data_IF_512582769513
#
_entry.id   IF_512582769513
#
_cell.length_a   1.000
_cell.length_b   1.000
_cell.length_c   1.000
_cell.angle_alpha   90.00
_cell.angle_beta   90.00
_cell.angle_gamma   90.00
#
_symmetry.space_group_name_H-M   'P 1'
#
loop_
_entity.id
_entity.type
_entity.pdbx_description
1 polymer ?
#
# COMPACT_ATOMS: atom_id res chain seq x y z
N UNK A 1 -12.93 -1.18 6.57
CA UNK A 1 -11.84 -1.48 7.63
C UNK A 1 -10.51 -1.71 6.84
N UNK A 2 -9.46 -0.81 6.36
CA UNK A 2 -8.63 -1.32 5.45
C UNK A 2 -7.40 -2.52 6.34
N UNK A 3 -6.74 -3.07 5.60
CA UNK A 3 -5.67 -3.68 6.44
C UNK A 3 -4.94 -3.00 6.87
N UNK A 4 -4.59 -2.49 8.41
CA UNK A 4 -3.74 -1.49 9.04
C UNK A 4 -2.98 -2.31 9.56
N UNK A 5 -1.46 -1.87 9.59
CA UNK A 5 -0.31 -1.98 10.42
C UNK A 5 0.23 -1.09 11.34
N UNK A 6 0.39 -1.75 12.40
CA UNK A 6 1.21 -0.72 13.73
C UNK A 6 2.48 -1.51 14.38
N UNK A 7 3.03 -0.22 14.29
CA UNK A 7 4.89 -0.79 14.53
C UNK A 7 4.74 -0.57 16.21
N UNK A 8 5.32 -1.28 17.00
CA UNK A 8 6.05 -1.17 17.72
C UNK A 8 6.38 0.56 18.75
N UNK A 9 7.31 1.33 17.90
CA UNK A 9 7.25 3.05 17.89
C UNK A 9 5.96 3.50 18.11
N UNK A 10 4.96 3.21 17.00
CA UNK A 10 3.38 3.90 17.42
C UNK A 10 2.93 3.44 18.67
N UNK A 11 3.03 1.80 18.76
CA UNK A 11 2.83 1.72 20.42
C UNK A 11 3.23 2.54 21.44
N UNK A 12 4.59 2.57 21.35
CA UNK A 12 5.38 3.31 22.52
C UNK A 12 4.96 4.88 22.32
N UNK A 13 4.61 5.39 21.79
CA UNK A 13 4.20 6.96 21.55
C UNK A 13 2.47 7.19 21.95
N UNK A 14 1.81 5.66 21.78
CA UNK A 14 0.04 5.53 21.64
C UNK A 14 0.32 5.80 23.88
N UNK A 15 1.07 4.69 24.28
CA UNK A 15 1.07 4.88 25.59
C UNK A 15 1.93 5.81 25.83
N UNK A 16 3.12 6.25 26.04
CA UNK A 16 3.55 7.88 25.93
C UNK A 16 2.52 8.99 26.16
N UNK A 17 1.66 8.98 24.86
CA UNK A 17 1.08 9.64 24.84
C UNK A 17 -0.73 9.67 26.12
N UNK A 18 -0.87 8.59 25.92
CA UNK A 18 -2.05 8.48 26.77
C UNK A 18 -1.84 8.55 28.59
N UNK A 19 -0.43 8.05 29.00
CA UNK A 19 0.05 7.83 30.33
C UNK A 19 0.30 9.43 30.80
N UNK A 20 0.75 10.39 30.17
CA UNK A 20 1.42 11.95 30.24
C UNK A 20 -0.69 12.81 29.88
N UNK A 21 -0.97 12.26 29.18
CA UNK A 21 -2.37 13.26 29.07
C UNK A 21 -3.54 12.38 30.51
N UNK A 22 -3.54 11.17 30.78
CA UNK A 22 -4.19 10.41 31.96
C UNK A 22 -3.39 11.57 33.07
N UNK A 23 -2.24 11.68 33.24
CA UNK A 23 -1.06 12.15 34.20
C UNK A 23 -2.16 13.79 34.63
N UNK A 24 -2.14 14.83 33.57
CA UNK A 24 -2.41 15.90 33.17
C UNK A 24 -3.56 16.10 33.81
N UNK A 25 -4.91 15.14 33.51
CA UNK A 25 -6.07 15.39 33.55
C UNK A 25 -6.95 14.75 34.65
N UNK A 26 -6.18 13.86 35.31
CA UNK A 26 -6.60 12.83 36.74
C UNK A 26 -7.41 13.23 36.99
N UNK A 27 -7.43 14.73 38.00
CA UNK A 27 -8.63 15.68 38.77
C UNK A 27 -9.87 15.68 38.14
N UNK A 28 -9.98 16.04 36.88
CA UNK A 28 -11.01 16.01 36.22
C UNK A 28 -11.86 14.51 35.50
N UNK A 29 -11.66 13.41 35.65
CA UNK A 29 -11.85 12.28 35.45
C UNK A 29 -12.74 12.18 36.57
N UNK A 30 -14.31 11.41 35.90
CA UNK A 30 -14.30 10.32 36.91
C UNK A 30 -14.13 9.37 37.20
N UNK A 31 -14.63 8.18 38.03
CA UNK A 31 -14.19 7.03 38.00
C UNK A 31 -14.64 6.21 37.03
N UNK A 32 -15.97 5.94 36.58
CA UNK A 32 -16.07 5.43 35.36
C UNK A 32 -15.01 5.79 34.27
N UNK A 33 -15.16 6.56 33.57
CA UNK A 33 -13.84 7.01 32.65
C UNK A 33 -12.73 6.75 32.88
N UNK A 34 -11.71 6.92 34.44
CA UNK A 34 -10.79 6.75 34.55
C UNK A 34 -10.59 5.14 34.24
N UNK A 35 -11.60 4.49 34.67
CA UNK A 35 -11.20 2.63 34.27
C UNK A 35 -11.26 2.65 32.96
N UNK A 36 -12.17 3.22 31.94
CA UNK A 36 -12.03 2.88 30.49
C UNK A 36 -10.68 3.18 30.22
N UNK A 37 -10.45 4.41 30.46
CA UNK A 37 -8.87 4.93 30.36
C UNK A 37 -7.48 3.99 30.29
N UNK A 38 -7.58 3.60 31.78
CA UNK A 38 -6.67 2.15 31.97
C UNK A 38 -7.04 1.42 31.56
N UNK A 39 -8.30 0.77 31.24
CA UNK A 39 -8.33 -0.49 29.90
C UNK A 39 -7.64 -0.37 28.93
N UNK A 40 -7.56 0.93 28.22
CA UNK A 40 -7.25 1.46 26.93
C UNK A 40 -5.82 1.34 27.46
N UNK A 41 -5.02 1.83 28.43
CA UNK A 41 -3.44 2.00 28.45
C UNK A 41 -3.47 -0.05 29.18
N UNK A 42 -3.93 -0.50 29.28
CA UNK A 42 -3.29 -1.89 29.39
C UNK A 42 -3.17 -2.80 28.22
N UNK A 43 -4.62 -2.61 26.92
CA UNK A 43 -4.28 -3.16 26.22
C UNK A 43 -3.08 -2.74 25.08
N UNK A 44 -3.08 -1.25 25.40
CA UNK A 44 -1.46 -0.96 25.01
C UNK A 44 -0.35 -1.31 25.58
N UNK A 45 -0.01 -1.66 26.88
CA UNK A 45 1.07 -2.03 27.67
C UNK A 45 0.94 -3.70 27.47
N UNK A 46 0.05 -5.01 27.07
CA UNK A 46 -0.05 -5.73 26.47
C UNK A 46 0.77 -6.04 25.42
N UNK A 47 -0.37 -4.96 24.40
CA UNK A 47 0.98 -4.88 23.13
C UNK A 47 2.26 -4.75 22.86
N UNK A 48 2.87 -3.78 23.85
CA UNK A 48 4.14 -3.35 23.95
C UNK A 48 5.19 -4.79 24.00
N UNK A 49 4.70 -5.65 25.55
CA UNK A 49 5.65 -6.60 25.82
C UNK A 49 5.60 -7.51 25.39
N UNK A 50 4.20 -7.79 23.84
CA UNK A 50 4.00 -9.10 23.80
C UNK A 50 4.95 -8.54 22.16
N UNK A 51 5.31 -7.78 21.59
CA UNK A 51 6.41 -7.15 20.82
C UNK A 51 7.59 -7.43 21.21
N UNK A 52 8.14 -7.09 22.36
CA UNK A 52 9.29 -7.24 23.59
C UNK A 52 9.43 -8.53 23.58
N UNK A 53 9.23 -9.22 23.91
CA UNK A 53 9.27 -10.85 23.58
C UNK A 53 10.11 -11.39 22.75
N UNK A 54 11.03 -12.30 23.18
CA UNK A 54 12.37 -12.70 22.03
C UNK A 54 11.91 -12.80 20.83
N UNK A 55 12.73 -11.88 19.75
CA UNK A 55 12.53 -12.13 18.08
C UNK A 55 12.83 -13.51 17.78
N UNK A 56 11.79 -13.98 17.30
CA UNK A 56 11.33 -15.18 16.39
C UNK A 56 11.49 -14.54 15.37
N UNK A 57 11.82 -14.78 14.18
CA UNK A 57 12.20 -14.58 12.74
C UNK A 57 10.75 -14.94 12.16
N UNK A 58 10.21 -15.70 12.94
CA UNK A 58 8.86 -16.18 12.20
C UNK A 58 7.45 -15.28 12.04
N UNK A 59 7.09 -14.87 10.94
CA UNK A 59 5.62 -14.38 10.54
C UNK A 59 4.61 -15.24 11.32
N UNK A 60 3.93 -14.40 12.91
CA UNK A 60 3.04 -15.47 13.36
C UNK A 60 1.68 -15.20 12.89
N UNK A 61 0.71 -16.04 12.80
CA UNK A 61 -1.01 -15.76 12.09
C UNK A 61 -1.92 -16.33 13.54
N UNK A 62 -2.46 -15.26 13.60
CA UNK A 62 -3.40 -15.65 14.72
C UNK A 62 -4.99 -14.99 13.99
N UNK A 63 -5.94 -15.93 14.54
CA UNK A 63 -7.29 -15.93 14.93
C UNK A 63 -7.49 -14.69 15.53
N UNK A 64 -8.56 -13.73 15.41
CA UNK A 64 -8.93 -12.68 16.38
C UNK A 64 -9.28 -13.11 17.84
N UNK A 65 -9.74 -13.76 18.42
CA UNK A 65 -10.23 -14.63 19.56
C UNK A 65 -8.94 -15.20 19.93
N UNK A 66 -8.28 -15.81 19.17
CA UNK A 66 -6.46 -16.53 20.12
C UNK A 66 -6.06 -15.34 19.99
N UNK A 67 -5.45 -14.03 19.41
CA UNK A 67 -4.96 -12.67 19.89
C UNK A 67 -5.34 -12.39 20.90
N UNK A 68 -6.53 -12.25 21.60
CA UNK A 68 -6.69 -11.79 22.44
C UNK A 68 -6.52 -12.21 23.72
N UNK A 69 -6.88 -13.85 23.55
CA UNK A 69 -6.04 -14.65 24.44
C UNK A 69 -4.87 -14.28 24.69
N UNK A 70 -3.81 -14.33 23.91
CA UNK A 70 -2.04 -14.50 23.76
C UNK A 70 -1.54 -13.36 24.65
N UNK A 71 -2.70 -12.34 24.27
CA UNK A 71 -2.54 -10.41 24.83
C UNK A 71 -2.84 -10.74 25.84
N UNK A 72 -3.77 -11.35 26.71
CA UNK A 72 -4.54 -11.28 27.94
C UNK A 72 -5.83 -9.74 28.19
N UNK A 73 -6.13 -10.01 27.07
CA UNK A 73 -7.65 -8.63 26.62
C UNK A 73 -8.73 -9.78 26.58
N UNK A 74 -8.72 -10.46 26.85
CA UNK A 74 -10.23 -11.63 26.41
C UNK A 74 -11.21 -11.23 27.44
N UNK A 75 -11.12 -10.93 28.51
CA UNK A 75 -12.16 -10.32 29.36
C UNK A 75 -12.47 -9.28 29.38
N UNK A 76 -11.96 -8.15 28.25
CA UNK A 76 -12.11 -6.26 28.35
C UNK A 76 -13.72 -6.43 27.26
N UNK A 77 -14.27 -5.82 27.43
CA UNK A 77 -15.38 -5.24 26.87
C UNK A 77 -15.01 -4.26 25.48
N UNK A 78 -14.38 -4.55 24.76
CA UNK A 78 -13.81 -4.06 23.42
C UNK A 78 -14.80 -3.14 23.00
N UNK A 79 -16.23 -3.63 22.91
CA UNK A 79 -17.24 -2.97 22.48
C UNK A 79 -17.30 -1.42 23.44
N UNK A 80 -17.64 -1.44 24.38
CA UNK A 80 -17.44 -0.46 25.23
C UNK A 80 -16.87 0.53 25.25
N UNK A 81 -15.05 0.19 25.20
CA UNK A 81 -14.09 0.77 25.17
C UNK A 81 -14.12 1.79 23.45
N UNK A 82 -14.40 1.00 22.38
CA UNK A 82 -14.34 1.94 21.18
C UNK A 82 -15.55 2.66 21.30
N UNK A 83 -16.98 2.64 22.00
CA UNK A 83 -18.05 3.43 21.73
C UNK A 83 -18.13 4.92 23.34
N UNK A 84 -16.94 4.71 23.79
CA UNK A 84 -16.27 5.75 24.98
C UNK A 84 -15.54 6.10 24.09
N UNK A 85 -14.29 5.72 23.47
CA UNK A 85 -13.22 6.48 22.26
C UNK A 85 -14.25 7.61 21.93
N UNK A 86 -15.47 6.85 20.69
CA UNK A 86 -16.16 8.11 20.02
C UNK A 86 -17.01 8.58 20.57
N UNK A 87 -17.58 8.18 21.93
CA UNK A 87 -18.33 9.33 22.38
C UNK A 87 -18.06 10.87 22.97
N UNK A 88 -16.44 10.25 23.30
CA UNK A 88 -15.62 11.66 23.85
C UNK A 88 -14.74 12.20 23.32
N UNK A 89 -14.99 11.90 22.32
CA UNK A 89 -13.62 11.93 21.00
C UNK A 89 -12.32 11.59 21.54
N UNK A 90 -11.99 10.85 21.87
CA UNK A 90 -10.82 10.39 22.94
C UNK A 90 -9.41 10.76 21.93
N UNK A 91 -9.60 10.02 20.64
CA UNK A 91 -8.67 9.68 19.79
C UNK A 91 -8.68 11.63 19.22
N UNK A 92 -9.20 12.30 19.17
CA UNK A 92 -9.07 14.01 18.64
C UNK A 92 -8.51 14.58 19.44
N UNK A 93 -8.47 13.97 20.64
CA UNK A 93 -8.47 14.75 22.41
C UNK A 93 -6.40 14.47 22.30
N UNK A 94 -6.21 13.17 22.56
CA UNK A 94 -5.21 12.44 22.28
C UNK A 94 -4.54 13.30 21.44
N UNK A 95 -4.67 12.92 19.93
CA UNK A 95 -3.95 13.44 18.66
C UNK A 95 -3.57 14.83 19.05
N UNK A 96 -4.83 16.02 19.70
CA UNK A 96 -4.38 17.37 19.56
C UNK A 96 -3.38 17.03 20.76
N UNK A 97 -3.29 16.44 22.26
CA UNK A 97 -2.70 17.17 23.04
C UNK A 97 -1.14 16.68 22.28
N UNK A 98 -0.69 15.22 22.05
CA UNK A 98 0.91 14.86 21.38
C UNK A 98 1.11 16.01 20.42
N UNK A 99 0.57 16.29 19.27
CA UNK A 99 0.49 17.37 18.39
C UNK A 99 1.31 18.68 19.44
N UNK A 100 0.65 19.11 20.56
CA UNK A 100 0.86 19.84 21.43
C UNK A 100 2.02 20.05 21.97
N UNK A 101 2.21 18.92 22.71
CA UNK A 101 3.74 18.23 23.41
C UNK A 101 4.22 18.33 22.37
N UNK A 102 4.57 17.81 21.25
CA UNK A 102 5.62 17.56 20.01
C UNK A 102 5.91 19.49 19.78
N UNK A 103 5.12 19.91 19.67
CA UNK A 103 5.66 21.55 19.17
C UNK A 103 5.95 22.14 20.76
N UNK A 104 5.49 21.54 21.98
CA UNK A 104 6.82 22.09 22.66
C UNK A 104 7.98 21.68 22.79
N UNK A 105 7.83 20.36 22.84
CA UNK A 105 9.64 19.73 22.72
C UNK A 105 10.26 19.96 21.53
N UNK A 106 9.83 20.56 20.48
CA UNK A 106 10.15 21.40 19.27
C UNK A 106 10.82 23.11 19.81
N UNK A 107 9.91 23.35 20.38
CA UNK A 107 10.77 24.97 20.65
C UNK A 107 11.23 24.46 21.87
N UNK A 108 11.63 23.75 22.93
CA UNK A 108 12.73 23.82 23.61
C UNK A 108 13.84 22.91 23.27
N UNK A 109 13.98 22.52 21.81
CA UNK A 109 15.02 21.96 20.93
C UNK A 109 15.94 23.02 20.56
N UNK A 110 14.67 23.81 19.62
CA UNK A 110 14.86 25.18 18.64
C UNK A 110 16.16 26.30 19.90
N UNK A 111 15.25 25.92 20.87
CA UNK A 111 15.93 27.21 22.12
C UNK A 111 17.77 26.70 22.75
N UNK A 112 17.50 25.49 23.05
CA UNK A 112 18.68 24.91 23.58
C UNK A 112 19.86 25.03 22.61
N UNK A 113 19.61 24.65 21.27
CA UNK A 113 20.21 24.80 19.93
C UNK A 113 20.85 26.32 19.84
N UNK A 114 19.95 27.10 19.87
CA UNK A 114 20.16 28.50 19.75
C UNK A 114 21.48 28.98 21.14
N UNK A 115 20.91 28.19 22.03
CA UNK A 115 21.88 28.29 23.43
C UNK A 115 22.98 28.02 22.92
N UNK A 116 23.37 26.99 22.48
CA UNK A 116 24.60 25.79 22.08
C UNK A 116 25.69 26.92 21.29
N UNK A 117 24.34 27.82 19.96
CA UNK A 117 25.57 27.79 19.22
C UNK A 117 26.31 29.79 19.54
N UNK A 118 25.54 30.14 21.03
CA UNK A 118 26.26 31.61 21.27
C UNK A 118 27.07 30.89 22.30
N UNK A 119 27.81 29.73 22.81
CA UNK A 119 28.68 29.47 23.80
C UNK A 119 29.90 28.85 22.67
N UNK A 120 30.09 28.80 21.32
CA UNK A 120 31.02 28.66 20.58
C UNK A 120 31.18 29.54 19.85
N UNK A 121 32.30 30.51 20.18
CA UNK A 121 32.62 31.79 19.54
C UNK A 121 33.76 31.37 18.88
N UNK A 122 33.71 30.39 17.57
CA UNK A 122 34.90 30.64 16.58
C UNK A 122 34.50 30.80 15.39
N UNK A 123 34.83 31.62 14.63
CA UNK A 123 34.29 32.33 13.36
C UNK A 123 34.18 31.68 11.86
N UNK A 124 33.20 32.73 11.20
CA UNK A 124 32.50 31.68 10.56
C UNK A 124 33.03 32.21 8.52
N UNK A 125 33.87 31.16 7.99
CA UNK A 125 34.23 31.37 6.51
C UNK A 125 33.70 30.02 5.63
N UNK A 126 32.82 30.24 5.14
CA UNK A 126 32.34 29.48 4.15
C UNK A 126 32.23 27.96 3.87
N UNK A 127 30.86 27.14 4.07
CA UNK A 127 30.24 26.25 3.02
C UNK A 127 29.00 26.27 2.74
N UNK A 128 29.07 26.47 1.18
CA UNK A 128 28.09 25.97 0.34
C UNK A 128 27.89 24.63 0.04
N UNK A 129 27.18 24.06 -0.28
CA UNK A 129 26.48 22.80 -0.77
C UNK A 129 27.29 21.73 0.54
N UNK A 130 26.21 21.13 0.96
CA UNK A 130 26.22 19.82 1.28
C UNK A 130 24.89 18.87 1.52
N UNK A 131 24.22 19.26 0.60
CA UNK A 131 22.74 18.21 0.95
C UNK A 131 23.37 17.04 0.55
N UNK A 132 23.45 15.70 1.67
CA UNK A 132 23.39 14.52 1.35
C UNK A 132 23.24 14.70 3.19
N UNK A 133 21.91 13.62 3.12
CA UNK A 133 22.22 12.40 4.28
C UNK A 133 22.31 13.15 5.71
N UNK A 134 21.24 13.24 6.85
CA UNK A 134 21.42 13.33 7.92
C UNK A 134 19.99 13.62 8.41
N UNK A 135 18.97 12.95 8.04
CA UNK A 135 17.35 13.30 8.58
C UNK A 135 17.28 12.36 9.39
N UNK A 136 17.85 12.26 10.87
CA UNK A 136 18.28 11.32 11.97
C UNK A 136 17.50 12.35 13.11
N UNK A 137 17.27 13.24 12.95
CA UNK A 137 17.89 14.21 14.44
C UNK A 137 16.43 15.20 14.75
N UNK A 138 15.72 14.92 13.86
CA UNK A 138 14.25 15.99 13.75
C UNK A 138 13.03 14.94 14.68
N UNK A 139 12.15 15.27 15.93
CA UNK A 139 11.82 14.55 16.09
C UNK A 139 10.52 14.47 15.17
N UNK A 140 10.08 13.27 14.98
CA UNK A 140 8.93 12.67 14.10
C UNK A 140 7.60 12.90 14.58
N UNK A 141 6.73 13.85 14.06
CA UNK A 141 4.83 13.94 14.43
C UNK A 141 4.43 12.31 14.30
N UNK A 142 4.34 12.64 16.03
CA UNK A 142 3.94 10.88 16.42
C UNK A 142 2.33 11.34 16.53
N UNK A 143 1.71 12.30 16.25
CA UNK A 143 -0.26 12.34 16.41
C UNK A 143 -0.80 11.04 15.02
N UNK A 144 -0.15 10.64 14.47
CA UNK A 144 -0.53 9.68 13.24
C UNK A 144 -0.92 8.86 13.76
N UNK A 145 0.10 7.70 15.09
CA UNK A 145 0.31 6.63 15.84
C UNK A 145 -0.95 6.47 16.70
N UNK A 146 -1.84 7.45 17.21
CA UNK A 146 -2.75 7.57 17.69
C UNK A 146 -4.28 6.79 16.72
N UNK A 147 -4.78 7.33 15.36
CA UNK A 147 -5.22 7.09 14.78
C UNK A 147 -5.25 5.01 14.30
N UNK A 148 -3.83 4.80 13.78
CA UNK A 148 -3.05 3.94 13.70
C UNK A 148 -3.72 3.02 14.61
N UNK A 149 -3.30 3.31 16.04
CA UNK A 149 -3.74 2.79 17.25
C UNK A 149 -5.95 2.55 17.40
N UNK A 150 -6.11 3.54 16.97
CA UNK A 150 -7.77 3.33 17.06
C UNK A 150 -8.38 2.94 16.10
N UNK A 151 -7.96 2.55 14.58
CA UNK A 151 -8.49 1.38 14.16
C UNK A 151 -8.05 0.14 13.92
N UNK A 152 -6.57 -0.11 14.47
CA UNK A 152 -6.25 -1.19 15.29
C UNK A 152 -7.10 -1.90 16.68
N UNK A 153 -7.73 -0.76 17.52
CA UNK A 153 -8.22 -1.48 18.27
C UNK A 153 -9.82 -1.64 17.56
N UNK A 154 -10.74 -1.33 16.68
CA UNK A 154 -11.76 -1.32 15.76
C UNK A 154 -11.57 -2.71 14.96
N UNK A 155 -9.96 -3.15 14.70
CA UNK A 155 -10.15 -4.45 13.94
C UNK A 155 -10.12 -5.52 15.03
N UNK A 156 -10.05 -5.29 16.20
CA UNK A 156 -10.04 -6.37 17.13
C UNK A 156 -11.35 -6.68 17.26
N UNK A 157 -12.55 -6.04 17.03
CA UNK A 157 -13.89 -6.16 16.96
C UNK A 157 -14.60 -7.41 15.83
N UNK A 158 -13.39 -7.46 14.89
CA UNK A 158 -13.78 -8.23 14.25
C UNK A 158 -14.27 -9.59 14.06
N UNK A 159 -14.90 -10.48 13.76
CA UNK A 159 -15.04 -12.06 13.86
C UNK A 159 -13.86 -12.94 13.19
N UNK A 160 -13.87 -14.24 13.41
CA UNK A 160 -12.58 -14.91 13.25
C UNK A 160 -12.75 -15.16 12.39
N UNK A 161 -14.05 -15.51 11.53
CA UNK A 161 -14.69 -15.49 9.88
C UNK A 161 -14.20 -13.89 9.03
N UNK A 162 -14.20 -12.82 9.64
CA UNK A 162 -13.80 -11.86 9.01
C UNK A 162 -12.48 -11.59 8.74
N UNK A 163 -11.49 -11.62 9.83
CA UNK A 163 -10.18 -11.04 9.92
C UNK A 163 -8.71 -11.76 10.56
N UNK A 164 -7.76 -11.89 10.79
CA UNK A 164 -6.58 -12.51 11.14
C UNK A 164 -5.76 -11.66 11.72
N UNK A 165 -5.02 -11.59 13.01
CA UNK A 165 -3.55 -10.81 12.97
C UNK A 165 -2.39 -11.72 12.82
N UNK A 166 -2.14 -10.92 11.87
CA UNK A 166 -0.50 -10.89 11.39
C UNK A 166 0.84 -10.58 12.41
N UNK A 167 1.67 -11.28 13.08
CA UNK A 167 2.60 -10.59 13.70
C UNK A 167 3.95 -10.69 13.00
N UNK A 168 4.27 -9.40 12.56
CA UNK A 168 5.95 -9.38 12.07
C UNK A 168 6.51 -8.86 12.82
N UNK A 169 7.43 -10.04 13.96
CA UNK A 169 8.22 -9.92 15.26
C UNK A 169 9.86 -9.29 14.35
N UNK A 170 10.29 -8.99 13.04
CA UNK A 170 11.07 -8.41 12.43
C UNK A 170 10.87 -7.46 12.30
N UNK A 171 9.65 -7.06 11.87
CA UNK A 171 9.14 -5.60 11.74
C UNK A 171 8.62 -4.73 13.01
N UNK A 172 8.76 -5.68 14.37
CA UNK A 172 8.23 -5.54 15.17
C UNK A 172 7.05 -4.41 15.22
N UNK A 173 5.67 -5.32 14.46
CA UNK A 173 4.46 -5.02 13.67
C UNK A 173 3.54 -5.72 14.10
N UNK A 174 2.26 -5.49 14.04
CA UNK A 174 1.09 -5.64 14.02
C UNK A 174 0.23 -5.52 13.07
N UNK A 175 -0.03 -6.35 12.02
CA UNK A 175 -1.16 -6.20 10.86
C UNK A 175 -2.19 -6.78 11.03
N UNK A 176 -3.74 -6.23 10.82
CA UNK A 176 -4.73 -6.78 10.54
C UNK A 176 -5.02 -7.09 9.18
N UNK A 177 -5.13 -8.16 8.71
CA UNK A 177 -5.88 -8.46 7.38
C UNK A 177 -7.26 -9.09 7.38
N UNK A 178 -7.78 -8.48 6.38
CA UNK A 178 -9.20 -8.38 6.21
C UNK A 178 -9.20 -9.46 5.11
N UNK A 179 -9.92 -10.66 5.29
CA UNK A 179 -10.52 -11.81 4.28
C UNK A 179 -11.68 -12.01 3.78
N UNK A 180 -12.52 -11.26 5.03
CA UNK A 180 -14.14 -11.08 4.46
C UNK A 180 -14.92 -9.83 4.49
N UNK A 181 -15.13 -9.22 3.50
CA UNK A 181 -15.90 -7.80 3.13
C UNK A 181 -17.43 -7.46 3.58
N UNK A 182 -17.70 -8.84 3.28
CA UNK A 182 -19.22 -8.80 2.86
C UNK A 182 -20.28 -8.17 4.15
N UNK A 183 -19.42 -8.26 5.48
CA UNK A 183 -20.43 -7.92 6.66
C UNK A 183 -20.33 -6.69 6.77
N UNK A 184 -19.02 -5.84 6.64
CA UNK A 184 -18.76 -4.36 6.73
C UNK A 184 -20.14 -3.70 5.57
N UNK A 185 -20.26 -4.78 4.10
CA UNK A 185 -21.02 -3.81 3.15
C UNK A 185 -22.14 -4.21 3.23
N UNK A 186 -22.65 -5.29 3.90
CA UNK A 186 -24.29 -5.64 4.52
C UNK A 186 -24.77 -4.76 5.22
N UNK A 187 -24.61 -3.86 6.02
CA UNK A 187 -25.01 -2.84 6.92
C UNK A 187 -25.32 -1.85 5.57
N UNK A 188 -24.46 -1.71 4.37
CA UNK A 188 -24.69 -0.65 3.77
C UNK A 188 -25.79 -0.89 2.79
N UNK A 189 -25.67 -2.40 2.37
CA UNK A 189 -26.68 -2.83 1.33
C UNK A 189 -28.21 -3.33 2.18
N UNK A 190 -28.65 -2.95 3.46
CA UNK A 190 -29.70 -2.68 4.00
C UNK A 190 -30.00 -1.56 4.58
N UNK A 191 -29.38 -0.49 4.78
CA UNK A 191 -29.45 0.72 5.35
C UNK A 191 -29.93 1.87 3.89
N UNK A 192 -29.10 1.31 2.23
CA UNK A 192 -29.51 1.99 0.83
C UNK A 192 -30.65 1.46 0.46
N UNK A 193 -31.66 2.49 -0.43
CA UNK A 193 -32.22 1.78 -1.27
C UNK A 193 -32.16 1.38 -2.73
N UNK A 194 -30.80 2.06 -3.05
CA UNK A 194 -29.82 1.25 -4.01
C UNK A 194 -28.53 1.91 -4.21
N UNK A 195 -27.83 0.43 -4.28
CA UNK A 195 -26.60 0.75 -5.16
C UNK A 195 -25.85 0.37 -5.59
N UNK A 196 -25.50 1.17 -6.46
CA UNK A 196 -24.83 1.47 -8.07
C UNK A 196 -23.49 1.28 -8.23
N UNK A 197 -22.94 -0.01 -8.73
CA UNK A 197 -21.82 -0.64 -8.79
C UNK A 197 -21.23 -0.04 -10.48
N UNK A 198 -20.32 0.50 -11.10
CA UNK A 198 -20.12 1.31 -12.45
C UNK A 198 -18.84 1.10 -12.47
N UNK A 199 -18.23 0.54 -13.50
CA UNK A 199 -16.69 0.21 -13.81
C UNK A 199 -16.56 -0.15 -15.18
N UNK A 200 -15.40 -0.10 -15.28
CA UNK A 200 -15.36 -0.37 -17.28
C UNK A 200 -14.34 -1.69 -16.95
N UNK A 201 -13.66 -2.04 -16.08
CA UNK A 201 -13.03 -3.50 -16.00
C UNK A 201 -13.53 -4.48 -14.68
N UNK A 202 -14.85 -4.60 -14.58
CA UNK A 202 -15.34 -5.43 -13.36
C UNK A 202 -15.66 -6.96 -13.69
N UNK A 203 -15.62 -7.06 -15.09
CA UNK A 203 -15.82 -8.71 -15.16
C UNK A 203 -14.74 -9.74 -14.93
N UNK A 204 -14.63 -10.78 -14.01
CA UNK A 204 -16.00 -11.72 -14.20
C UNK A 204 -17.00 -10.69 -12.39
N UNK A 205 -18.11 -10.92 -13.08
CA UNK A 205 -19.02 -10.48 -11.92
C UNK A 205 -19.58 -11.27 -10.78
N UNK A 206 -18.86 -12.45 -10.62
CA UNK A 206 -19.39 -13.75 -10.09
C UNK A 206 -18.48 -13.56 -8.43
N UNK A 207 -16.96 -13.01 -8.86
CA UNK A 207 -16.32 -12.93 -7.99
C UNK A 207 -17.07 -11.61 -6.66
N UNK A 208 -17.50 -10.32 -7.27
CA UNK A 208 -17.87 -9.28 -6.72
C UNK A 208 -19.03 -9.79 -5.85
N UNK A 209 -19.96 -10.76 -7.05
CA UNK A 209 -21.20 -11.09 -6.17
C UNK A 209 -20.81 -11.81 -4.86
N UNK A 210 -19.98 -12.58 -4.93
CA UNK A 210 -19.64 -13.95 -3.89
C UNK A 210 -18.82 -13.36 -2.68
N UNK A 211 -17.68 -12.49 -3.43
CA UNK A 211 -17.31 -11.89 -2.37
C UNK A 211 -17.69 -10.15 -1.30
N UNK A 212 -18.81 -9.70 -2.10
CA UNK A 212 -19.26 -7.98 -1.26
C UNK A 212 -21.08 -8.46 -0.71
N UNK A 213 -21.74 -9.58 -1.98
CA UNK A 213 -23.24 -9.74 -1.34
C UNK A 213 -23.46 -11.11 -0.79
N UNK A 214 -22.55 -11.95 -0.75
CA UNK A 214 -22.37 -13.28 0.17
C UNK A 214 -23.84 -13.08 0.61
N UNK A 215 -25.20 -13.88 0.46
CA UNK A 215 -26.29 -13.73 1.50
C UNK A 215 -27.10 -12.45 1.87
N UNK A 216 -26.57 -11.54 1.37
CA UNK A 216 -27.19 -10.12 1.76
C UNK A 216 -28.04 -9.22 0.58
N UNK A 217 -27.72 -9.97 -0.70
CA UNK A 217 -28.49 -9.13 -1.66
C UNK A 217 -29.26 -10.27 -2.86
N UNK A 218 -29.33 -11.89 -2.67
CA UNK A 218 -29.85 -12.69 -3.21
C UNK A 218 -31.17 -12.26 -3.95
N UNK A 219 -31.41 -12.19 -5.01
CA UNK A 219 -32.25 -11.71 -5.98
C UNK A 219 -32.86 -10.16 -6.09
N UNK A 220 -31.94 -9.39 -5.70
CA UNK A 220 -31.92 -7.38 -5.69
C UNK A 220 -30.79 -7.37 -6.78
N UNK A 221 -29.96 -8.29 -7.63
CA UNK A 221 -29.13 -7.90 -8.03
C UNK A 221 -29.35 -8.05 -9.21
N UNK A 222 -29.09 -6.82 -10.18
CA UNK A 222 -29.32 -6.81 -11.83
C UNK A 222 -27.67 -6.44 -12.13
N UNK A 223 -27.14 -6.62 -13.34
CA UNK A 223 -26.22 -6.59 -13.96
C UNK A 223 -26.40 -5.91 -15.57
N UNK A 224 -25.63 -4.94 -15.93
CA UNK A 224 -25.79 -4.27 -16.89
C UNK A 224 -24.76 -4.19 -17.45
N UNK A 225 -24.69 -4.84 -18.69
CA UNK A 225 -23.02 -4.22 -19.50
C UNK A 225 -23.18 -3.70 -20.93
N UNK A 226 -22.84 -2.55 -21.28
CA UNK A 226 -22.92 -1.87 -22.20
C UNK A 226 -21.87 -2.66 -22.97
N UNK A 227 -22.06 -3.11 -24.41
CA UNK A 227 -20.99 -3.58 -25.88
C UNK A 227 -19.84 -2.53 -25.67
N UNK A 228 -18.65 -3.45 -26.00
CA UNK A 228 -17.86 -2.07 -26.61
C UNK A 228 -18.07 -1.16 -27.66
N UNK A 229 -17.29 0.12 -26.86
CA UNK A 229 -17.81 1.58 -27.66
C UNK A 229 -16.76 1.70 -28.94
N UNK A 230 -15.34 0.88 -29.03
CA UNK A 230 -14.58 0.89 -29.53
C UNK A 230 -14.74 -0.23 -30.92
N UNK A 231 -14.95 0.10 -31.94
CA UNK A 231 -15.55 -0.71 -33.17
C UNK A 231 -13.75 -1.71 -33.25
N UNK A 232 -13.69 -3.08 -33.60
CA UNK A 232 -12.92 -4.01 -33.95
C UNK A 232 -11.47 -3.75 -34.66
N UNK A 233 -11.97 -2.71 -35.65
CA UNK A 233 -10.99 -2.58 -36.41
C UNK A 233 -10.08 -1.73 -35.64
N UNK A 234 -10.73 -0.93 -34.72
CA UNK A 234 -9.57 0.12 -34.23
C UNK A 234 -8.86 -0.47 -32.77
N UNK A 235 -8.64 -1.48 -32.53
CA UNK A 235 -8.39 -2.51 -31.70
C UNK A 235 -7.91 -3.73 -31.77
N UNK A 236 -6.17 -3.99 -31.92
CA UNK A 236 -6.23 -5.37 -31.73
C UNK A 236 -5.66 -5.83 -30.37
N UNK A 237 -5.79 -7.00 -30.30
CA UNK A 237 -5.27 -7.43 -28.86
C UNK A 237 -4.58 -8.79 -29.54
N UNK A 238 -3.69 -8.87 -28.95
CA UNK A 238 -2.69 -10.33 -29.13
C UNK A 238 -1.82 -10.58 -28.30
N UNK A 239 -1.61 -11.94 -28.23
CA UNK A 239 -1.26 -13.10 -27.66
C UNK A 239 0.39 -13.28 -27.61
N UNK A 240 1.40 -12.89 -27.32
CA UNK A 240 2.89 -13.46 -27.49
C UNK A 240 3.30 -14.49 -26.69
N UNK A 241 3.51 -15.73 -26.92
CA UNK A 241 3.91 -16.58 -26.28
C UNK A 241 5.48 -17.36 -26.20
N UNK A 242 5.83 -16.74 -27.64
CA UNK A 242 7.42 -16.77 -27.98
C UNK A 242 7.94 -15.61 -28.26
N UNK A 243 8.94 -15.56 -28.57
CA UNK A 243 9.81 -13.81 -29.25
C UNK A 243 10.59 -14.95 -30.18
N UNK A 244 11.33 -13.76 -30.86
CA UNK A 244 12.10 -13.57 -32.69
C UNK A 244 13.12 -15.11 -32.85
N UNK A 245 13.27 -15.58 -31.46
CA UNK A 245 14.62 -16.78 -31.85
C UNK A 245 13.57 -18.20 -31.66
N UNK A 246 12.10 -17.76 -31.32
CA UNK A 246 11.21 -18.95 -30.82
C UNK A 246 11.46 -19.53 -29.15
N UNK A 247 12.06 -18.61 -28.88
CA UNK A 247 12.09 -18.82 -27.33
C UNK A 247 11.01 -18.61 -26.52
N UNK A 248 10.27 -19.67 -25.74
CA UNK A 248 9.33 -19.54 -25.35
C UNK A 248 9.28 -18.67 -23.78
N UNK A 249 8.04 -17.82 -23.76
CA UNK A 249 8.16 -16.67 -22.54
C UNK A 249 7.72 -16.51 -21.47
N UNK A 250 8.37 -17.13 -21.12
CA UNK A 250 8.28 -17.94 -19.15
C UNK A 250 8.63 -16.37 -18.15
N UNK A 251 7.72 -15.77 -17.75
CA UNK A 251 7.57 -14.90 -16.65
C UNK A 251 7.56 -14.94 -15.13
N UNK A 252 7.92 -16.63 -15.07
CA UNK A 252 7.95 -17.00 -13.82
C UNK A 252 8.85 -16.50 -13.04
N UNK A 253 8.76 -16.42 -11.54
CA UNK A 253 10.02 -16.15 -10.81
C UNK A 253 11.33 -16.59 -11.07
N UNK A 254 11.14 -17.91 -11.33
CA UNK A 254 12.53 -18.82 -11.49
C UNK A 254 13.20 -18.27 -13.00
N UNK A 255 12.30 -17.83 -13.83
CA UNK A 255 13.14 -17.60 -14.95
C UNK A 255 13.15 -16.63 -15.58
N UNK A 256 11.99 -15.47 -15.16
CA UNK A 256 12.02 -14.09 -15.33
C UNK A 256 13.75 -13.66 -15.39
N UNK A 257 14.37 -13.76 -14.56
CA UNK A 257 16.10 -13.47 -14.59
C UNK A 257 16.81 -13.78 -15.39
N UNK A 258 16.61 -14.94 -16.43
CA UNK A 258 17.54 -15.49 -17.20
C UNK A 258 17.71 -14.66 -18.46
N UNK A 259 19.47 -14.81 -18.60
CA UNK A 259 19.74 -13.38 -19.54
C UNK A 259 18.89 -13.78 -20.97
N UNK A 260 18.97 -14.94 -21.48
CA UNK A 260 18.32 -15.52 -22.59
C UNK A 260 17.13 -14.78 -22.91
N UNK A 261 15.87 -14.89 -21.76
CA UNK A 261 14.62 -14.45 -21.77
C UNK A 261 14.70 -12.71 -22.00
N UNK A 262 15.30 -12.40 -20.94
CA UNK A 262 15.62 -10.76 -21.43
C UNK A 262 15.98 -10.16 -22.45
N UNK A 263 16.91 -11.18 -23.11
CA UNK A 263 17.46 -10.62 -24.58
C UNK A 263 16.44 -10.66 -25.46
N UNK A 264 15.25 -12.06 -25.17
CA UNK A 264 14.43 -12.13 -25.95
C UNK A 264 13.26 -11.09 -26.21
N UNK A 265 12.82 -10.40 -24.93
CA UNK A 265 12.24 -9.62 -24.43
C UNK A 265 12.78 -8.51 -24.93
N UNK A 266 14.05 -8.08 -25.24
CA UNK A 266 14.90 -6.85 -25.48
C UNK A 266 14.14 -6.81 -27.01
N UNK A 267 14.59 -7.68 -28.00
CA UNK A 267 14.92 -7.77 -29.14
C UNK A 267 13.23 -8.03 -29.75
N UNK A 268 12.25 -8.01 -28.96
CA UNK A 268 10.91 -7.95 -29.11
C UNK A 268 10.42 -6.71 -29.22
N UNK A 269 10.30 -5.95 -27.89
CA UNK A 269 10.35 -4.44 -27.69
C UNK A 269 10.76 -4.11 -29.08
N UNK A 270 11.94 -4.52 -29.45
CA UNK A 270 12.39 -3.61 -30.41
C UNK A 270 12.11 -3.59 -31.68
N UNK A 271 11.63 -4.60 -31.98
CA UNK A 271 10.62 -4.68 -33.33
C UNK A 271 8.94 -4.29 -33.04
N UNK A 272 8.82 -4.25 -31.89
CA UNK A 272 7.59 -3.52 -31.79
C UNK A 272 7.40 -2.21 -32.19
N UNK A 273 8.87 -1.47 -31.67
CA UNK A 273 8.44 -0.08 -31.52
C UNK A 273 9.29 0.76 -32.70
N UNK A 274 9.92 -0.47 -33.87
CA UNK A 274 10.21 0.38 -34.97
C UNK A 274 9.05 0.21 -35.73
N UNK A 275 7.48 -0.72 -35.54
CA UNK A 275 6.86 -0.48 -36.81
C UNK A 275 5.90 0.61 -36.12
N UNK A 276 5.56 0.96 -34.38
CA UNK A 276 4.40 1.52 -34.28
C UNK A 276 4.45 2.70 -33.68
N UNK A 277 3.72 3.61 -34.57
CA UNK A 277 3.86 4.95 -34.26
C UNK A 277 3.92 6.11 -32.68
N UNK A 278 4.20 6.53 -32.84
CA UNK A 278 4.13 7.87 -31.20
C UNK A 278 3.99 6.73 -30.56
N UNK A 279 3.36 6.69 -28.85
CA UNK A 279 3.67 6.26 -27.77
C UNK A 279 3.46 4.87 -27.84
N UNK A 280 4.67 4.20 -27.05
CA UNK A 280 4.37 2.62 -26.75
C UNK A 280 4.63 2.63 -25.25
N UNK A 281 3.72 2.13 -24.59
CA UNK A 281 3.60 1.87 -22.59
C UNK A 281 3.98 0.53 -22.40
N UNK A 282 4.87 -0.17 -22.23
CA UNK A 282 5.38 -1.10 -21.44
C UNK A 282 5.15 -1.02 -20.14
N UNK A 283 4.49 -1.71 -19.49
CA UNK A 283 3.92 -2.38 -18.52
C UNK A 283 4.79 -3.58 -17.67
N UNK A 284 5.13 -3.59 -16.80
CA UNK A 284 6.39 -4.47 -16.20
C UNK A 284 5.84 -4.97 -14.70
N UNK A 285 5.78 -6.19 -14.70
CA UNK A 285 5.30 -6.73 -13.27
C UNK A 285 5.72 -5.77 -12.46
N UNK A 286 6.87 -5.12 -11.64
CA UNK A 286 7.47 -4.89 -10.62
C UNK A 286 8.20 -3.69 -10.71
N UNK A 287 8.79 -3.01 -9.88
CA UNK A 287 9.45 -1.75 -10.29
C UNK A 287 11.21 -2.70 -10.01
N UNK A 288 11.25 -3.90 -9.60
CA UNK A 288 12.54 -4.39 -9.30
C UNK A 288 13.26 -5.44 -10.66
N UNK A 289 11.98 -5.85 -11.34
CA UNK A 289 11.77 -6.59 -12.61
C UNK A 289 12.32 -5.59 -13.62
N UNK A 290 11.52 -3.83 -13.33
CA UNK A 290 12.05 -3.28 -14.60
C UNK A 290 13.40 -2.53 -14.48
N UNK A 291 14.10 -2.86 -13.03
CA UNK A 291 15.38 -2.14 -13.04
C UNK A 291 16.04 -3.21 -13.72
N UNK A 292 15.50 -4.50 -13.90
CA UNK A 292 16.41 -5.54 -13.78
C UNK A 292 16.62 -5.56 -15.66
N UNK A 293 15.64 -5.74 -16.39
CA UNK A 293 15.47 -5.35 -17.64
C UNK A 293 16.15 -4.37 -17.85
N UNK A 294 15.86 -3.31 -16.97
CA UNK A 294 16.68 -1.59 -17.49
C UNK A 294 17.94 -1.97 -17.59
N UNK A 295 18.44 -2.37 -16.32
CA UNK A 295 19.89 -3.01 -16.18
C UNK A 295 20.60 -3.69 -17.60
N UNK A 296 19.93 -4.87 -17.79
CA UNK A 296 20.34 -5.20 -19.26
C UNK A 296 20.68 -4.84 -20.40
N UNK A 297 19.39 -3.99 -20.59
CA UNK A 297 19.56 -3.23 -22.05
C UNK A 297 20.60 -2.16 -21.93
N UNK A 298 20.93 -1.72 -21.05
CA UNK A 298 22.18 -0.63 -20.48
C UNK A 298 23.90 -1.74 -21.20
N UNK A 299 23.54 -2.87 -20.23
CA UNK A 299 25.10 -3.87 -20.18
C UNK A 299 25.10 -4.44 -21.71
N UNK A 300 23.74 -4.97 -22.52
CA UNK A 300 24.11 -5.14 -23.56
C UNK A 300 24.01 -4.38 -24.91
N UNK A 301 24.02 -2.92 -24.70
CA UNK A 301 23.76 -1.98 -25.74
C UNK A 301 22.75 -1.88 -26.09
N UNK A 302 21.67 -2.67 -26.21
CA UNK A 302 20.26 -2.69 -26.30
C UNK A 302 19.71 -1.24 -26.37
N UNK A 303 20.12 -0.79 -25.03
CA UNK A 303 19.70 0.43 -24.65
C UNK A 303 19.55 1.70 -25.27
N UNK A 304 20.74 2.05 -26.09
CA UNK A 304 21.17 2.46 -27.20
C UNK A 304 20.58 2.58 -28.48
N UNK A 305 19.82 1.20 -28.82
CA UNK A 305 19.42 1.28 -30.03
C UNK A 305 18.13 1.28 -30.08
N UNK A 306 17.39 1.05 -28.61
CA UNK A 306 15.84 1.84 -28.35
C UNK A 306 15.76 3.11 -27.83
N UNK A 307 16.78 3.71 -27.43
CA UNK A 307 16.75 5.20 -27.35
C UNK A 307 16.48 6.29 -28.73
N UNK A 308 17.67 5.43 -29.57
CA UNK A 308 17.78 6.16 -31.09
C UNK A 308 16.53 5.71 -31.44
N UNK A 309 15.89 4.81 -31.58
CA UNK A 309 14.91 5.03 -32.04
C UNK A 309 13.48 5.92 -31.45
N UNK A 310 13.06 5.52 -30.52
CA UNK A 310 12.22 6.16 -29.23
C UNK A 310 12.79 6.65 -28.08
N UNK A 311 12.80 7.67 -27.63
CA UNK A 311 13.13 8.06 -26.42
C UNK A 311 12.53 7.42 -25.04
N UNK A 312 13.21 6.86 -24.39
CA UNK A 312 12.86 5.64 -23.16
C UNK A 312 13.03 6.79 -21.90
N UNK A 313 11.42 6.07 -21.82
CA UNK A 313 11.08 6.86 -19.78
C UNK A 313 10.88 6.01 -19.37
N UNK A 314 10.73 6.11 -17.81
CA UNK A 314 11.17 5.28 -16.79
C UNK A 314 9.87 6.12 -15.67
N UNK A 315 8.99 4.82 -15.45
CA UNK A 315 8.30 5.13 -14.43
C UNK A 315 9.01 5.31 -12.94
N UNK A 316 9.03 6.43 -12.23
CA UNK A 316 9.95 6.49 -10.65
C UNK A 316 9.35 6.23 -9.86
N UNK A 317 10.08 5.35 -8.60
CA UNK A 317 9.46 5.14 -7.61
C UNK A 317 8.95 5.85 -6.83
N UNK A 318 9.74 7.03 -6.53
CA UNK A 318 9.91 8.22 -5.37
C UNK A 318 8.84 9.41 -5.95
N UNK A 319 7.73 8.99 -6.85
CA UNK A 319 6.77 10.56 -7.03
C UNK A 319 6.67 11.60 -7.96
N UNK A 320 7.60 11.28 -8.54
CA UNK A 320 8.05 12.55 -9.80
C UNK A 320 7.44 11.58 -11.03
N UNK A 321 6.05 11.24 -10.81
CA UNK A 321 5.21 10.77 -12.15
C UNK A 321 5.19 11.86 -13.06
N UNK A 322 4.62 12.52 -12.62
CA UNK A 322 3.94 13.57 -13.04
C UNK A 322 4.90 14.19 -14.28
N UNK A 323 6.36 14.34 -13.99
CA UNK A 323 6.65 15.05 -14.54
C UNK A 323 7.72 14.52 -15.70
N UNK A 324 7.60 12.85 -15.20
CA UNK A 324 7.81 11.89 -16.50
C UNK A 324 6.55 12.15 -17.87
N UNK A 325 5.24 11.79 -16.84
CA UNK A 325 4.21 11.74 -17.85
C UNK A 325 4.42 12.96 -18.74
N UNK A 326 4.29 14.25 -18.14
CA UNK A 326 4.78 15.86 -18.72
C UNK A 326 5.66 15.40 -20.06
N UNK A 327 7.02 15.08 -19.60
CA UNK A 327 7.72 14.79 -20.55
C UNK A 327 7.47 14.09 -21.68
N UNK A 328 7.15 12.57 -21.55
CA UNK A 328 6.85 11.72 -22.31
C UNK A 328 5.53 12.60 -23.21
N UNK A 329 5.00 13.15 -23.08
CA UNK A 329 3.60 13.21 -23.36
C UNK A 329 4.17 14.54 -24.61
N UNK A 330 5.16 15.38 -23.86
CA UNK A 330 5.79 16.72 -24.92
C UNK A 330 6.75 15.89 -25.76
N UNK A 331 7.52 14.81 -25.49
CA UNK A 331 8.30 14.21 -26.43
C UNK A 331 7.53 13.33 -27.51
N UNK A 332 6.40 12.63 -26.93
CA UNK A 332 5.70 12.14 -28.10
C UNK A 332 4.70 13.00 -29.09
N UNK A 333 4.04 14.69 -29.00
CA UNK A 333 3.25 15.55 -29.81
C UNK A 333 4.96 16.15 -30.34
N UNK A 334 6.10 16.31 -29.73
CA UNK A 334 6.61 16.82 -30.87
C UNK A 334 7.50 16.12 -31.73
N UNK A 335 7.85 14.85 -31.31
CA UNK A 335 8.43 13.87 -32.33
C UNK A 335 8.11 13.06 -32.70
N UNK A 336 8.30 12.73 -33.90
CA UNK A 336 7.81 12.17 -34.99
C UNK A 336 7.87 10.57 -35.23
N UNK A 337 9.15 10.19 -34.15
CA UNK A 337 9.55 8.75 -33.72
C UNK A 337 9.00 8.36 -32.43
N UNK A 338 8.01 9.00 -31.60
CA UNK A 338 7.86 8.51 -30.25
C UNK A 338 8.59 8.56 -29.66
N UNK A 339 8.08 7.92 -28.25
CA UNK A 339 8.27 7.47 -27.32
C UNK A 339 8.63 6.66 -27.14
N UNK A 340 9.04 5.45 -25.52
CA UNK A 340 8.78 4.57 -25.08
C UNK A 340 8.66 4.67 -23.30
N UNK A 341 7.36 4.64 -22.89
CA UNK A 341 7.52 4.73 -21.36
C UNK A 341 7.24 2.94 -20.91
N UNK A 342 8.63 2.67 -19.80
CA UNK A 342 8.45 1.93 -19.32
C UNK A 342 7.71 2.00 -17.75
N UNK A 343 6.74 1.49 -17.46
CA UNK A 343 5.51 1.25 -16.69
C UNK A 343 5.31 -0.28 -15.72
N UNK A 344 5.01 0.01 -14.39
CA UNK A 344 4.62 -0.88 -13.72
C UNK A 344 3.52 -1.00 -13.18
N UNK A 345 2.77 -2.49 -13.07
CA UNK A 345 1.41 -2.70 -12.74
C UNK A 345 1.49 -2.59 -11.99
N UNK A 346 0.38 -1.89 -11.52
CA UNK A 346 -0.10 -1.35 -10.08
C UNK A 346 0.83 -0.22 -9.55
N UNK A 347 1.41 0.49 -10.42
CA UNK A 347 1.98 1.98 -10.20
C UNK A 347 1.26 2.91 -10.34
N UNK A 348 2.15 4.41 -10.13
CA UNK A 348 1.28 5.18 -9.95
C UNK A 348 0.51 5.38 -11.38
N UNK A 349 1.54 5.44 -12.41
CA UNK A 349 1.09 5.43 -13.98
C UNK A 349 0.26 4.61 -14.14
N UNK A 350 -0.07 3.07 -13.49
CA UNK A 350 -1.08 2.14 -14.17
C UNK A 350 -2.45 2.67 -13.93
N UNK A 351 -2.52 3.63 -12.72
CA UNK A 351 -3.84 4.01 -12.14
C UNK A 351 -4.43 5.29 -12.58
N UNK A 352 -5.37 5.64 -12.90
CA UNK A 352 -5.93 7.23 -12.72
C UNK A 352 -5.44 7.95 -14.18
N UNK A 353 -4.65 7.26 -15.11
CA UNK A 353 -3.80 7.97 -16.15
C UNK A 353 -4.81 7.78 -17.32
N UNK A 354 -5.08 8.91 -18.21
CA UNK A 354 -5.55 8.21 -19.51
C UNK A 354 -4.61 8.43 -20.55
N UNK A 355 -3.77 7.61 -21.94
CA UNK A 355 -3.48 7.56 -22.78
C UNK A 355 -3.91 7.96 -23.99
N UNK A 356 -4.60 8.99 -23.97
CA UNK A 356 -5.05 9.72 -25.46
C UNK A 356 -4.43 9.52 -26.45
N UNK A 357 -5.04 8.67 -27.47
CA UNK A 357 -4.33 8.47 -29.09
C UNK A 357 -3.36 8.37 -29.27
N UNK A 358 -2.46 9.00 -29.69
CA UNK A 358 -0.85 8.96 -30.07
C UNK A 358 -0.15 8.85 -28.40
N UNK A 359 -0.52 9.00 -27.76
CA UNK A 359 0.13 8.61 -26.14
C UNK A 359 -0.01 7.41 -26.27
N UNK A 360 -0.45 6.44 -26.52
CA UNK A 360 -0.36 5.00 -26.11
C UNK A 360 -0.86 4.03 -27.45
N UNK A 361 -0.27 4.33 -28.49
CA UNK A 361 -0.35 3.23 -29.59
C UNK A 361 0.04 2.06 -30.03
N UNK A 362 0.59 1.98 -28.85
CA UNK A 362 0.46 0.32 -28.66
C UNK A 362 1.07 -0.02 -26.90
N UNK A 363 -0.08 -0.90 -26.13
CA UNK A 363 0.02 -1.06 -25.21
C UNK A 363 0.72 -2.44 -24.79
N UNK A 364 2.10 -2.58 -23.89
CA UNK A 364 2.68 -3.83 -24.06
C UNK A 364 2.51 -4.48 -22.76
N UNK A 365 2.24 -6.20 -22.13
CA UNK A 365 1.61 -6.06 -20.83
C UNK A 365 2.96 -7.26 -20.60
N UNK A 366 4.08 -7.24 -19.63
CA UNK A 366 5.08 -7.91 -19.94
C UNK A 366 4.96 -9.29 -18.55
N UNK A 367 4.31 -10.23 -18.68
CA UNK A 367 4.31 -11.21 -17.73
C UNK A 367 2.91 -10.70 -17.37
N UNK A 368 2.80 -11.44 -15.78
CA UNK A 368 1.87 -11.27 -15.11
C UNK A 368 2.16 -10.72 -13.78
N UNK A 369 1.16 -9.20 -13.04
CA UNK A 369 1.65 -9.36 -11.91
C UNK A 369 1.02 -10.37 -10.40
N UNK A 370 1.87 -11.44 -10.52
CA UNK A 370 1.36 -12.30 -9.92
C UNK A 370 1.42 -11.79 -8.54
N UNK A 371 0.72 -11.99 -7.44
CA UNK A 371 0.84 -11.67 -5.95
C UNK A 371 2.25 -12.96 -5.69
N UNK A 372 3.14 -12.29 -4.42
CA UNK A 372 4.08 -13.21 -3.83
C UNK A 372 3.27 -14.30 -3.24
N UNK A 373 3.23 -15.67 -3.78
CA UNK A 373 2.70 -16.81 -2.83
C UNK A 373 3.45 -17.34 -1.71
N UNK A 374 4.15 -16.82 -1.75
CA UNK A 374 5.41 -17.31 -0.18
C UNK A 374 4.64 -16.64 0.62
N UNK A 375 4.27 -15.46 0.54
CA UNK A 375 3.71 -14.51 1.47
C UNK A 375 2.29 -14.84 2.28
N UNK A 376 2.58 -14.97 3.62
CA UNK A 376 1.86 -15.33 4.66
C UNK A 376 0.25 -14.93 4.62
N UNK A 377 -0.03 -13.54 3.86
CA UNK A 377 -1.12 -13.02 3.73
C UNK A 377 -1.65 -13.22 2.18
N UNK A 378 -1.22 -13.66 1.22
CA UNK A 378 -2.24 -14.78 0.21
C UNK A 378 -1.90 -15.83 0.86
N UNK A 379 -1.48 -16.64 0.93
CA UNK A 379 -1.72 -17.91 1.50
C UNK A 379 -2.85 -18.15 2.44
N UNK A 380 -2.82 -17.05 3.50
CA UNK A 380 -4.14 -17.04 4.28
C UNK A 380 -5.09 -16.41 3.83
N UNK A 381 -5.19 -16.20 2.79
CA UNK A 381 -6.05 -15.26 1.05
C UNK A 381 -6.91 -16.65 0.89
N UNK A 382 -5.76 -17.33 0.13
CA UNK A 382 -6.17 -18.49 -0.57
C UNK A 382 -6.96 -19.90 0.14
N UNK A 383 -6.07 -19.78 1.39
CA UNK A 383 -6.96 -20.46 1.92
C UNK A 383 -8.28 -20.19 2.72
N UNK A 384 -8.85 -19.20 2.94
CA UNK A 384 -10.00 -18.31 3.19
C UNK A 384 -10.99 -18.86 2.04
N UNK A 385 -10.79 -18.40 0.98
CA UNK A 385 -11.54 -18.98 -0.04
C UNK A 385 -11.71 -20.24 -0.11
N UNK A 386 -10.71 -21.13 -0.62
CA UNK A 386 -10.90 -22.25 -0.79
C UNK A 386 -12.29 -23.00 -0.01
N UNK A 387 -12.18 -22.55 1.50
CA UNK A 387 -12.93 -23.03 2.23
C UNK A 387 -14.11 -22.28 2.06
N UNK A 388 -14.16 -21.32 2.05
CA UNK A 388 -15.94 -20.08 1.63
C UNK A 388 -16.49 -20.64 0.82
N UNK A 389 -15.67 -20.59 -0.73
CA UNK A 389 -16.12 -20.66 -1.93
C UNK A 389 -16.11 -22.12 -2.78
N UNK A 390 -15.99 -23.25 -2.04
CA UNK A 390 -15.85 -24.65 -2.60
C UNK A 390 -16.88 -25.04 -2.19
N UNK A 391 -18.19 -24.49 -1.65
CA UNK A 391 -19.53 -24.80 -1.20
C UNK A 391 -20.94 -24.36 -2.09
N UNK A 392 -20.65 -24.36 -3.00
CA UNK A 392 -21.74 -24.09 -4.27
C UNK A 392 -22.02 -25.32 -4.90
#
# INVERSE_FOLDING_TARGET
MYSNQMHLSNLKDCFTGLETYIKRYMARFNSKNLLQLKQIKLILKSLLQFLETEPTQAKNLYTIQEFKCVIGIENLDLYSLIKFCEKYRLIFKLKGYMQQQFKLALKTHLEKSEKQMKNNKQTPLTLANSTTSNDSMLPKSNSQSILMFAEFLKSLKTGDCEGRIIIDRAQSSYKFLLLNVSPQFRDLVLSTRSIILAGGTMKPYEEITDHLFAGSAAGRLAHFSCDHVIPQENLVCLTLTKGPTGTAFDFTFKNRSSPSLLEELSQTIQNIIRIVPGGVVCFLPSYDYEALLYKFLQESGAFVKLDTRKKVFREPKDGKCDTVLAEFSRHVRNCSKGALLFAVVGGKLSEGINFSDDLGRCVMVVGLPYPNITSVEIQEKVRYASVSFVSV
#
